data_IF_253820178056
#
_entry.id   IF_253820178056
#
_cell.length_a   1.000
_cell.length_b   1.000
_cell.length_c   1.000
_cell.angle_alpha   90.00
_cell.angle_beta   90.00
_cell.angle_gamma   90.00
#
_symmetry.space_group_name_H-M   'P 1'
#
loop_
_entity.id
_entity.type
_entity.pdbx_description
1 polymer ?
#
# COMPACT_ATOMS: atom_id res chain seq x y z
N UNK A 1 -3.45 20.06 -9.23
CA UNK A 1 -2.12 19.47 -9.46
C UNK A 1 -2.55 18.08 -9.43
N UNK A 2 -1.55 17.24 -10.62
CA UNK A 2 -1.49 16.08 -10.53
C UNK A 2 -0.06 15.72 -9.94
N UNK A 3 -0.59 14.53 -9.07
CA UNK A 3 0.62 14.03 -8.27
C UNK A 3 0.91 12.65 -8.71
N UNK A 4 2.46 12.23 -8.50
CA UNK A 4 2.66 11.04 -9.21
C UNK A 4 2.72 9.96 -7.94
N UNK A 5 1.98 8.86 -8.20
CA UNK A 5 1.72 8.23 -7.50
C UNK A 5 2.87 7.15 -7.08
N UNK A 6 3.72 6.97 -5.86
CA UNK A 6 4.78 5.99 -5.21
C UNK A 6 4.70 5.30 -3.98
N UNK A 7 5.37 4.69 -4.06
CA UNK A 7 5.38 3.74 -2.51
C UNK A 7 6.57 3.85 -1.94
N UNK A 8 6.65 4.51 -1.00
CA UNK A 8 8.35 4.60 -0.15
C UNK A 8 8.42 3.79 0.37
N UNK A 9 9.87 3.59 0.82
CA UNK A 9 10.21 2.49 1.25
C UNK A 9 10.94 3.21 2.30
N UNK A 10 10.22 2.92 3.76
CA UNK A 10 10.44 3.96 4.63
C UNK A 10 11.39 2.99 5.88
N UNK A 11 11.74 1.43 5.49
CA UNK A 11 12.10 0.44 6.71
C UNK A 11 13.76 0.91 6.81
N UNK A 12 14.22 1.92 8.25
CA UNK A 12 14.89 2.11 8.72
C UNK A 12 15.55 3.39 8.38
N UNK A 13 14.42 4.15 7.89
CA UNK A 13 14.67 5.38 6.68
C UNK A 13 14.19 6.60 7.91
N UNK A 14 14.93 7.33 8.04
CA UNK A 14 14.86 8.83 8.63
C UNK A 14 13.93 9.51 8.70
N UNK A 15 13.02 9.76 8.94
CA UNK A 15 11.59 10.83 8.84
C UNK A 15 11.57 11.75 9.84
N UNK A 16 11.33 13.13 9.37
CA UNK A 16 10.98 14.01 10.90
C UNK A 16 9.54 14.53 10.85
N UNK A 17 9.06 14.16 11.88
CA UNK A 17 7.79 14.69 12.66
C UNK A 17 7.41 15.87 13.53
N UNK A 18 7.06 17.09 12.76
CA UNK A 18 7.51 18.26 13.57
C UNK A 18 5.47 18.26 14.03
N UNK A 19 5.90 18.50 15.18
CA UNK A 19 4.37 17.89 16.40
C UNK A 19 4.53 16.85 17.11
N UNK A 20 3.67 16.97 18.10
CA UNK A 20 3.53 15.79 19.23
C UNK A 20 1.87 16.08 19.63
N UNK A 21 1.09 16.20 18.56
CA UNK A 21 0.14 16.19 19.03
C UNK A 21 -1.01 15.24 18.80
N UNK A 22 -2.86 15.09 18.83
CA UNK A 22 -3.30 14.08 18.24
C UNK A 22 -2.87 13.82 17.02
N UNK A 23 -2.83 14.59 16.12
CA UNK A 23 -2.96 14.57 14.53
C UNK A 23 -1.54 13.57 14.28
N UNK A 24 -0.49 14.39 15.07
CA UNK A 24 1.00 14.08 14.69
C UNK A 24 1.22 12.46 15.36
N UNK A 25 0.55 11.88 16.32
CA UNK A 25 0.62 10.38 16.66
C UNK A 25 -0.04 9.38 16.04
N UNK A 26 -0.92 10.25 15.35
CA UNK A 26 -1.72 9.13 13.99
C UNK A 26 -0.82 8.82 12.77
N UNK A 27 0.06 9.91 12.49
CA UNK A 27 0.88 10.18 11.95
C UNK A 27 2.26 9.58 11.82
N UNK A 28 2.62 8.96 13.00
CA UNK A 28 3.70 8.38 14.06
C UNK A 28 3.33 7.19 13.49
N UNK A 29 2.22 6.61 14.49
CA UNK A 29 1.87 5.64 14.37
C UNK A 29 1.68 4.49 12.94
N UNK A 30 1.61 5.34 11.84
CA UNK A 30 1.50 5.14 10.25
C UNK A 30 3.11 5.14 9.59
N UNK A 31 4.03 6.06 10.44
CA UNK A 31 5.35 5.79 9.92
C UNK A 31 6.04 4.44 10.62
N UNK A 32 6.07 4.38 11.78
CA UNK A 32 6.50 3.48 12.81
C UNK A 32 5.80 1.86 12.12
N UNK A 33 5.13 2.26 11.72
CA UNK A 33 4.26 0.29 11.26
C UNK A 33 5.09 0.10 9.87
N UNK A 34 5.28 1.24 9.46
CA UNK A 34 6.61 0.99 7.72
C UNK A 34 7.58 1.34 8.10
N UNK A 35 8.45 1.19 9.29
CA UNK A 35 9.48 0.81 9.64
C UNK A 35 10.44 1.71 9.52
N UNK A 36 10.21 3.28 9.80
CA UNK A 36 10.33 4.16 9.64
C UNK A 36 11.27 4.89 10.93
N UNK A 37 12.34 5.13 11.36
CA UNK A 37 13.16 5.82 12.18
C UNK A 37 12.36 7.07 12.52
N UNK A 38 11.22 7.59 13.31
CA UNK A 38 10.94 8.80 13.06
C UNK A 38 11.66 9.43 14.25
N UNK A 39 11.81 10.79 13.92
CA UNK A 39 12.72 12.04 15.34
C UNK A 39 11.11 13.06 14.76
N UNK A 40 11.28 13.13 16.54
CA UNK A 40 10.19 14.33 16.37
C UNK A 40 10.76 15.54 17.31
N UNK A 41 10.21 16.59 16.34
CA UNK A 41 10.68 18.10 16.82
C UNK A 41 9.14 18.80 17.57
N UNK A 42 9.35 19.09 19.04
CA UNK A 42 7.67 19.26 19.89
C UNK A 42 8.74 19.74 21.05
N UNK A 43 7.86 21.18 21.85
CA UNK A 43 8.10 21.72 22.98
C UNK A 43 7.87 20.49 23.74
N UNK A 44 6.95 20.26 23.51
CA UNK A 44 6.11 18.97 24.84
C UNK A 44 5.75 18.09 23.79
N UNK A 45 5.59 16.74 24.42
CA UNK A 45 5.32 15.40 24.07
C UNK A 45 4.00 14.94 24.65
N UNK A 46 2.90 14.50 23.97
CA UNK A 46 1.73 13.77 24.95
C UNK A 46 2.46 12.47 25.74
N UNK A 47 1.05 11.81 26.12
CA UNK A 47 1.40 10.72 26.84
C UNK A 47 1.98 9.55 25.81
N UNK A 48 1.62 9.35 24.94
CA UNK A 48 2.02 8.47 23.49
C UNK A 48 2.99 8.65 22.88
N UNK A 49 3.56 10.17 22.87
CA UNK A 49 4.92 10.20 22.70
C UNK A 49 5.87 9.96 23.37
N UNK A 50 5.86 10.60 24.83
CA UNK A 50 6.66 10.06 25.45
C UNK A 50 6.64 8.82 25.86
N UNK A 51 5.79 7.96 26.30
CA UNK A 51 5.76 6.23 25.87
C UNK A 51 6.71 5.96 24.81
N UNK A 52 6.43 6.52 23.52
CA UNK A 52 7.41 6.00 22.38
C UNK A 52 9.33 6.52 22.48
N UNK A 53 9.13 7.41 23.05
CA UNK A 53 10.60 8.49 23.60
C UNK A 53 11.28 6.88 24.09
N UNK A 54 10.50 7.01 25.83
CA UNK A 54 11.15 6.01 26.61
C UNK A 54 11.31 4.48 26.04
N UNK A 55 10.58 4.17 25.20
CA UNK A 55 10.57 2.89 24.83
C UNK A 55 11.81 2.92 23.01
N UNK A 56 12.10 3.75 22.90
CA UNK A 56 13.18 4.40 22.22
C UNK A 56 12.63 3.57 20.46
N UNK A 57 11.60 4.08 20.38
CA UNK A 57 10.55 3.59 19.00
C UNK A 57 10.92 4.97 18.02
N UNK A 58 10.94 6.53 19.37
CA UNK A 58 11.77 7.35 18.20
C UNK A 58 12.28 7.85 18.82
N UNK A 59 12.73 8.85 18.20
CA UNK A 59 13.94 9.87 18.79
C UNK A 59 13.40 11.18 19.18
N UNK A 60 12.89 11.96 20.13
CA UNK A 60 12.86 13.56 20.34
C UNK A 60 14.01 14.22 20.01
N UNK A 61 14.10 15.10 19.90
CA UNK A 61 15.18 16.26 19.40
C UNK A 61 15.00 17.60 20.32
N UNK A 62 13.94 17.80 21.27
CA UNK A 62 13.65 18.78 21.73
C UNK A 62 12.51 19.82 21.03
N UNK A 63 12.59 20.58 21.56
CA UNK A 63 11.39 21.86 21.01
C UNK A 63 11.78 22.94 20.06
N UNK A 64 12.81 23.14 19.41
CA UNK A 64 13.28 24.24 18.66
C UNK A 64 13.59 23.26 17.03
N UNK A 65 12.83 23.77 16.47
CA UNK A 65 13.24 23.38 14.60
C UNK A 65 14.42 24.13 14.27
N UNK A 66 15.26 23.08 14.06
CA UNK A 66 16.63 23.74 13.13
C UNK A 66 16.75 22.83 11.60
N UNK A 67 16.97 24.04 10.53
CA UNK A 67 16.55 23.53 9.23
C UNK A 67 17.85 22.47 9.01
N UNK A 68 18.56 22.25 9.94
CA UNK A 68 19.94 20.93 9.95
C UNK A 68 19.53 20.06 9.99
N UNK A 69 17.80 19.84 10.67
CA UNK A 69 17.20 18.38 10.81
C UNK A 69 16.60 17.98 9.65
N UNK A 70 16.44 18.47 8.64
CA UNK A 70 16.02 18.37 7.42
C UNK A 70 17.24 17.30 6.40
N UNK A 71 18.74 17.64 6.47
CA UNK A 71 19.36 16.79 6.31
C UNK A 71 19.88 15.35 5.93
N UNK A 72 19.34 15.27 6.87
CA UNK A 72 19.50 13.45 7.18
C UNK A 72 17.97 12.67 7.33
N UNK A 73 16.97 13.47 6.91
CA UNK A 73 15.75 12.68 6.58
C UNK A 73 15.35 12.58 4.87
N UNK A 74 14.78 11.63 4.74
CA UNK A 74 14.01 11.12 3.67
C UNK A 74 12.46 12.51 3.40
N UNK A 75 11.83 12.57 4.51
CA UNK A 75 10.94 13.98 4.14
C UNK A 75 10.09 14.57 5.46
N UNK A 76 9.66 15.76 5.45
CA UNK A 76 8.77 16.15 6.65
C UNK A 76 7.66 15.96 6.69
N UNK A 77 7.00 15.48 8.41
CA UNK A 77 5.70 15.98 8.07
C UNK A 77 5.13 17.17 9.49
N UNK A 78 4.63 18.25 8.48
CA UNK A 78 4.76 19.42 9.96
C UNK A 78 3.06 19.03 10.62
N UNK A 79 2.96 18.78 11.86
CA UNK A 79 1.54 18.16 12.39
C UNK A 79 1.38 19.10 13.42
N UNK A 80 1.57 20.67 13.50
CA UNK A 80 1.28 21.55 14.75
C UNK A 80 -0.01 22.36 14.34
N UNK A 81 -0.87 23.03 15.61
CA UNK A 81 -1.51 24.19 15.05
C UNK A 81 -1.02 25.39 14.76
N UNK A 82 0.12 25.89 14.92
CA UNK A 82 1.53 26.81 14.45
C UNK A 82 1.44 26.80 12.99
N UNK A 83 0.53 28.17 12.16
CA UNK A 83 0.64 28.00 10.73
C UNK A 83 1.75 28.78 10.36
N UNK A 84 2.71 29.30 10.87
CA UNK A 84 3.46 30.18 10.84
C UNK A 84 4.83 28.99 11.01
N UNK A 85 5.18 28.17 11.89
CA UNK A 85 5.75 27.06 12.28
C UNK A 85 6.15 26.32 11.14
N UNK A 86 4.56 25.67 10.70
CA UNK A 86 4.49 24.89 9.91
C UNK A 86 4.63 25.54 8.18
N UNK A 87 4.63 26.75 8.06
CA UNK A 87 5.32 26.95 6.63
C UNK A 87 6.84 27.36 6.82
N UNK A 88 7.14 27.70 7.64
CA UNK A 88 8.75 27.91 8.09
C UNK A 88 9.49 26.47 7.74
N UNK A 89 8.69 25.39 8.47
CA UNK A 89 9.49 23.64 8.08
C UNK A 89 9.26 23.68 6.67
N UNK A 90 8.23 24.01 6.16
CA UNK A 90 7.68 23.69 4.17
C UNK A 90 8.76 24.42 3.72
N UNK A 91 8.89 25.81 3.64
CA UNK A 91 9.98 26.83 3.21
C UNK A 91 11.55 25.94 3.36
N UNK A 92 11.69 25.26 4.18
CA UNK A 92 13.22 25.08 5.09
C UNK A 92 13.15 23.62 4.21
N UNK A 93 12.14 22.67 3.98
CA UNK A 93 12.18 21.43 3.41
C UNK A 93 12.38 21.81 1.96
N UNK A 94 11.65 22.49 1.14
CA UNK A 94 11.50 22.79 -0.36
C UNK A 94 12.73 23.43 -0.48
N UNK A 95 13.67 24.55 0.06
CA UNK A 95 14.77 24.62 -0.17
C UNK A 95 15.90 23.47 -0.23
N UNK A 96 15.65 22.86 0.57
CA UNK A 96 16.67 21.23 0.78
C UNK A 96 16.21 20.01 -0.38
N UNK A 97 15.16 20.53 -1.07
CA UNK A 97 14.83 19.28 -2.32
C UNK A 97 14.41 18.23 -1.30
N UNK A 98 13.42 18.37 0.13
CA UNK A 98 12.82 17.49 0.59
C UNK A 98 11.09 17.35 0.50
N UNK A 99 10.52 16.69 0.54
CA UNK A 99 9.31 16.06 0.57
C UNK A 99 8.90 16.91 1.96
N UNK A 100 7.50 17.55 1.81
CA UNK A 100 6.93 17.91 3.37
C UNK A 100 5.59 17.53 2.76
N UNK A 101 4.76 17.25 3.77
CA UNK A 101 3.48 17.14 3.93
C UNK A 101 3.00 18.09 5.19
N UNK A 102 2.05 19.14 4.83
CA UNK A 102 1.54 19.79 6.24
C UNK A 102 -0.10 19.39 6.23
N UNK A 103 -0.22 18.90 7.81
CA UNK A 103 -1.60 18.52 8.14
C UNK A 103 -2.58 19.83 7.33
N UNK A 104 -3.74 19.78 7.05
CA UNK A 104 -4.57 20.31 6.51
C UNK A 104 -4.53 21.94 6.15
N UNK A 105 -3.42 21.59 5.44
CA UNK A 105 -2.83 22.89 4.43
C UNK A 105 -2.37 22.75 3.12
N UNK A 106 -3.21 22.16 2.12
CA UNK A 106 -2.73 21.49 0.95
C UNK A 106 -1.83 22.66 -0.08
N UNK A 107 -1.62 23.94 0.17
CA UNK A 107 -0.81 24.54 -0.37
C UNK A 107 0.91 24.65 -0.21
N UNK A 108 0.76 23.92 1.03
CA UNK A 108 2.29 23.81 1.87
C UNK A 108 2.56 22.01 1.94
N UNK A 109 2.00 21.58 0.71
CA UNK A 109 2.54 20.10 0.78
C UNK A 109 2.77 19.72 -0.57
N UNK A 110 4.04 19.26 -1.04
CA UNK A 110 4.80 18.64 -1.98
C UNK A 110 4.69 17.30 -1.86
N UNK A 111 3.95 16.33 -1.19
CA UNK A 111 3.08 15.27 -1.23
C UNK A 111 2.18 14.91 -0.18
N UNK A 112 1.04 13.88 -0.80
CA UNK A 112 -0.43 13.87 0.00
C UNK A 112 0.11 12.51 0.56
N UNK A 113 -0.75 12.32 1.47
CA UNK A 113 -0.95 10.94 2.31
C UNK A 113 -2.40 10.41 1.76
N UNK A 114 -2.52 9.34 1.17
CA UNK A 114 -3.46 9.16 0.39
C UNK A 114 -4.10 8.10 1.59
N UNK A 115 -5.88 7.74 1.01
CA UNK A 115 -6.64 6.60 1.90
C UNK A 115 -6.28 5.60 1.44
N UNK A 116 -5.65 4.69 2.68
CA UNK A 116 -5.11 3.18 2.42
C UNK A 116 -5.95 2.17 2.51
N UNK A 117 -5.86 1.19 1.56
CA UNK A 117 -6.44 -0.23 1.93
C UNK A 117 -5.29 -0.99 2.79
N UNK A 118 -5.45 -1.75 3.54
CA UNK A 118 -3.55 -2.26 4.05
C UNK A 118 -4.58 -3.99 4.78
N UNK A 119 -3.39 -4.71 3.66
CA UNK A 119 -3.34 -6.37 3.68
C UNK A 119 -2.56 -7.06 3.76
N UNK A 120 -1.35 -5.91 4.10
CA UNK A 120 -0.13 -6.72 4.77
C UNK A 120 1.00 -6.04 3.80
N UNK A 121 1.69 -7.20 3.24
CA UNK A 121 2.06 -6.66 1.67
C UNK A 121 1.35 -6.34 0.45
N UNK A 122 -0.17 -6.56 0.57
CA UNK A 122 -0.89 -5.35 -0.55
C UNK A 122 -1.08 -4.70 0.01
N UNK A 123 -0.84 -3.45 -0.64
CA UNK A 123 -1.58 -2.29 0.04
C UNK A 123 -1.95 -1.31 -1.61
N UNK A 124 -3.34 -1.00 -1.30
CA UNK A 124 -4.10 -0.03 -2.30
C UNK A 124 -3.75 1.53 -1.59
N UNK A 125 -3.44 2.32 -2.44
CA UNK A 125 -3.56 4.08 -2.28
C UNK A 125 -4.42 4.62 -2.81
N UNK A 126 -5.71 5.17 -2.64
CA UNK A 126 -6.23 5.69 -3.43
C UNK A 126 -6.21 7.46 -3.30
N UNK A 127 -6.00 8.16 -4.00
CA UNK A 127 -6.24 9.95 -4.11
C UNK A 127 -7.00 10.85 -5.07
N UNK A 128 -7.78 11.57 -4.74
CA UNK A 128 -8.29 12.36 -5.67
C UNK A 128 -7.58 13.38 -5.88
N UNK A 129 -5.70 13.77 -5.63
CA UNK A 129 -5.33 14.64 -5.59
C UNK A 129 -5.70 15.62 -4.22
N UNK A 130 -6.45 15.77 -3.69
CA UNK A 130 -7.09 16.97 -2.53
C UNK A 130 -8.84 17.39 -3.15
N UNK A 131 -8.82 17.07 -4.34
CA UNK A 131 -10.05 17.73 -4.53
C UNK A 131 -11.22 17.20 -4.22
N UNK A 132 -11.53 15.69 -4.16
CA UNK A 132 -12.75 15.21 -3.38
C UNK A 132 -12.37 14.26 -2.29
N UNK A 133 -12.37 14.34 -1.18
CA UNK A 133 -11.49 13.39 0.04
C UNK A 133 -12.31 12.65 0.50
N UNK A 134 -13.54 13.13 0.48
CA UNK A 134 -14.88 12.36 0.51
C UNK A 134 -14.90 11.04 -0.45
N UNK A 135 -14.60 11.43 -1.89
CA UNK A 135 -15.02 9.88 -2.59
C UNK A 135 -13.86 9.27 -2.49
N UNK A 136 -12.69 9.82 -2.40
CA UNK A 136 -11.31 8.83 -2.25
C UNK A 136 -11.88 7.70 -0.72
N UNK A 137 -12.16 8.54 0.48
CA UNK A 137 -12.69 7.67 1.70
C UNK A 137 -14.16 6.06 0.55
N UNK A 138 -14.75 7.31 0.40
CA UNK A 138 -16.07 6.15 -0.34
C UNK A 138 -15.18 4.88 -0.76
N UNK A 139 -14.52 5.30 -1.86
CA UNK A 139 -13.64 4.58 -2.79
C UNK A 139 -13.16 3.29 -1.89
N UNK A 140 -12.18 3.41 -0.88
CA UNK A 140 -11.50 3.02 -0.40
C UNK A 140 -12.66 1.70 0.82
N UNK A 141 -13.87 2.36 1.50
CA UNK A 141 -14.51 1.52 2.05
C UNK A 141 -15.05 0.40 1.01
N UNK A 142 -15.16 0.86 -0.19
CA UNK A 142 -16.01 0.17 -1.13
C UNK A 142 -14.75 -1.31 -1.58
N UNK A 143 -13.39 -1.11 -1.68
CA UNK A 143 -12.35 -1.70 -1.83
C UNK A 143 -11.86 -2.24 -1.06
N UNK A 144 -12.27 -1.80 0.18
CA UNK A 144 -12.23 -2.79 1.57
C UNK A 144 -13.16 -4.08 1.66
N UNK A 145 -14.08 -3.67 1.50
CA UNK A 145 -15.09 -5.07 1.31
C UNK A 145 -14.96 -6.10 0.20
N UNK A 146 -14.49 -4.99 -1.10
CA UNK A 146 -13.85 -6.50 -2.14
C UNK A 146 -12.72 -7.46 -1.77
N UNK A 147 -11.47 -6.87 -1.61
CA UNK A 147 -10.27 -7.38 -1.06
C UNK A 147 -10.24 -8.16 0.72
N UNK A 148 -10.20 -9.06 0.83
CA UNK A 148 -10.45 -10.04 1.84
C UNK A 148 -9.19 -9.70 2.82
N UNK A 149 -8.93 -10.04 4.26
CA UNK A 149 -7.94 -9.89 5.17
C UNK A 149 -6.91 -10.99 4.24
N UNK A 150 -7.17 -12.08 4.31
CA UNK A 150 -6.63 -13.26 3.91
C UNK A 150 -5.74 -13.05 2.61
N UNK A 151 -6.06 -11.77 1.67
CA UNK A 151 -5.33 -11.84 0.83
C UNK A 151 -3.99 -11.21 1.06
N UNK A 152 -3.60 -10.06 2.49
CA UNK A 152 -2.60 -10.43 2.83
C UNK A 152 -1.44 -11.53 3.27
N UNK A 153 -2.34 -12.49 3.42
CA UNK A 153 -1.53 -13.81 4.29
C UNK A 153 -1.02 -14.77 3.14
N UNK A 154 -2.12 -14.96 1.56
CA UNK A 154 -1.76 -14.47 0.25
C UNK A 154 -0.12 -14.58 -0.28
N UNK A 155 -0.49 -13.57 -0.54
CA UNK A 155 0.97 -12.75 -0.51
C UNK A 155 2.04 -12.80 0.06
N UNK A 156 2.22 -13.06 1.65
CA UNK A 156 3.13 -13.05 2.36
C UNK A 156 4.00 -15.07 2.03
N UNK A 157 2.84 -15.27 1.87
CA UNK A 157 3.12 -17.41 1.18
C UNK A 157 3.76 -16.81 -0.56
N UNK A 158 3.06 -16.18 -0.88
CA UNK A 158 3.60 -15.94 -2.29
C UNK A 158 4.85 -15.31 -2.40
N UNK A 159 4.92 -14.71 -1.89
CA UNK A 159 6.25 -13.83 -1.29
C UNK A 159 7.66 -14.73 -0.80
N UNK A 160 7.40 -15.67 -0.10
CA UNK A 160 8.07 -16.61 0.74
C UNK A 160 8.85 -17.79 -0.19
N UNK A 161 7.91 -17.99 -1.22
CA UNK A 161 7.89 -18.90 -2.29
C UNK A 161 8.67 -18.36 -3.84
N UNK A 162 8.66 -16.87 -4.47
CA UNK A 162 9.26 -16.85 -4.67
C UNK A 162 10.43 -16.82 -5.76
N UNK A 163 10.69 -16.98 -4.73
CA UNK A 163 12.71 -17.61 -5.39
C UNK A 163 12.48 -19.25 -5.70
N UNK A 164 11.87 -19.72 -4.85
CA UNK A 164 11.74 -21.64 -5.73
C UNK A 164 11.00 -21.20 -6.75
N UNK A 165 10.15 -20.78 -6.86
CA UNK A 165 9.05 -20.40 -8.20
C UNK A 165 9.76 -20.18 -9.41
N UNK A 166 10.68 -19.27 -9.31
CA UNK A 166 11.46 -18.75 -10.37
C UNK A 166 12.62 -19.41 -10.50
N UNK A 167 13.04 -20.43 -9.63
CA UNK A 167 14.06 -21.65 -10.41
C UNK A 167 13.28 -22.54 -10.82
N UNK A 168 12.22 -22.97 -10.73
CA UNK A 168 11.76 -24.12 -10.78
C UNK A 168 11.13 -23.86 -12.66
N UNK A 169 10.41 -22.68 -12.55
CA UNK A 169 10.27 -21.77 -13.80
C UNK A 169 10.81 -21.25 -14.30
N UNK A 170 11.32 -21.52 -15.43
CA UNK A 170 12.22 -20.73 -16.49
C UNK A 170 11.52 -19.85 -17.12
N UNK A 171 10.32 -20.05 -17.98
CA UNK A 171 9.83 -18.61 -18.44
C UNK A 171 9.14 -18.33 -17.57
N UNK A 172 8.54 -16.36 -17.89
CA UNK A 172 7.92 -15.99 -17.49
C UNK A 172 6.32 -16.09 -17.40
N UNK A 173 6.13 -16.23 -18.47
CA UNK A 173 4.73 -16.43 -19.27
C UNK A 173 4.08 -17.67 -17.91
N UNK A 174 5.23 -19.14 -18.15
CA UNK A 174 4.91 -20.16 -17.65
C UNK A 174 4.26 -19.60 -15.67
N UNK A 175 5.35 -19.29 -15.19
CA UNK A 175 5.47 -18.18 -13.99
C UNK A 175 4.06 -17.10 -13.40
N UNK A 176 3.84 -16.49 -14.33
CA UNK A 176 2.77 -15.27 -14.41
C UNK A 176 1.22 -16.75 -14.24
N UNK A 177 1.65 -17.77 -15.26
CA UNK A 177 0.36 -18.44 -15.37
C UNK A 177 0.40 -19.45 -14.29
N UNK A 178 1.14 -19.74 -13.75
CA UNK A 178 1.05 -20.58 -12.38
C UNK A 178 0.75 -19.46 -11.10
N UNK A 179 1.27 -18.00 -10.77
CA UNK A 179 0.46 -17.61 -9.96
C UNK A 179 -0.90 -17.43 -10.06
N UNK A 180 -1.42 -16.92 -11.02
CA UNK A 180 -2.91 -16.45 -11.33
C UNK A 180 -3.90 -18.09 -10.84
N UNK A 181 -3.39 -19.29 -11.45
CA UNK A 181 -4.19 -20.49 -11.29
C UNK A 181 -3.58 -20.81 -10.04
N UNK A 182 -2.74 -20.59 -8.79
CA UNK A 182 -2.76 -20.90 -7.60
C UNK A 182 -3.31 -19.65 -6.94
N UNK A 183 -3.79 -18.20 -7.25
CA UNK A 183 -5.12 -17.69 -6.27
C UNK A 183 -6.16 -17.70 -6.52
N UNK A 184 -6.63 -18.81 -7.89
CA UNK A 184 -7.87 -19.13 -7.70
C UNK A 184 -8.34 -20.28 -7.92
N UNK A 185 -7.32 -20.99 -7.00
CA UNK A 185 -7.50 -22.40 -5.89
C UNK A 185 -7.32 -22.58 -5.14
N UNK A 186 -7.74 -23.84 -4.35
CA UNK A 186 -8.11 -23.80 -2.81
C UNK A 186 -6.77 -23.04 -1.86
N UNK A 187 -5.81 -22.87 -2.62
CA UNK A 187 -4.93 -21.31 -1.88
C UNK A 187 -5.04 -20.44 -0.86
N UNK A 188 -6.35 -20.05 -1.36
CA UNK A 188 -7.08 -19.09 -0.90
C UNK A 188 -8.35 -19.49 0.34
N UNK A 189 -8.49 -20.60 0.21
CA UNK A 189 -9.28 -21.00 1.02
C UNK A 189 -8.60 -21.30 2.23
N UNK A 190 -7.28 -22.01 2.26
CA UNK A 190 -6.68 -22.17 3.44
C UNK A 190 -5.86 -20.83 3.63
N UNK A 191 -5.22 -20.27 2.52
CA UNK A 191 -4.78 -18.68 3.06
C UNK A 191 -6.35 -17.98 4.59
N UNK A 192 -7.67 -18.02 3.96
CA UNK A 192 -8.89 -17.76 4.66
C UNK A 192 -8.98 -18.26 6.04
N UNK A 193 -7.95 -19.98 6.61
CA UNK A 193 -8.47 -20.43 7.26
C UNK A 193 -7.24 -20.32 8.37
N UNK A 194 -6.50 -19.73 8.05
CA UNK A 194 -5.23 -19.10 8.22
C UNK A 194 -4.16 -20.78 8.53
N UNK A 195 -4.58 -21.33 7.71
CA UNK A 195 -3.92 -23.22 7.41
C UNK A 195 -2.83 -23.05 6.93
N UNK A 196 -1.51 -21.76 7.11
CA UNK A 196 -0.58 -21.88 6.30
C UNK A 196 -0.16 -22.64 6.01
N UNK A 197 0.41 -24.31 6.48
CA UNK A 197 1.04 -25.40 5.93
C UNK A 197 0.06 -26.31 4.78
N UNK A 198 -1.26 -26.15 4.76
CA UNK A 198 -2.42 -26.74 3.93
C UNK A 198 -2.24 -25.97 2.40
N UNK A 199 -2.04 -24.21 2.48
CA UNK A 199 -2.02 -23.25 1.58
C UNK A 199 -0.17 -23.83 1.01
N UNK A 200 0.62 -24.13 1.57
CA UNK A 200 1.91 -24.39 1.02
C UNK A 200 2.15 -25.43 0.59
N UNK A 201 1.43 -26.87 0.77
CA UNK A 201 1.14 -27.95 0.53
C UNK A 201 0.44 -27.97 -0.94
N UNK A 202 -0.41 -26.69 -0.98
CA UNK A 202 -1.12 -26.70 -2.41
C UNK A 202 -0.61 -25.93 -3.05
N UNK A 203 0.27 -24.46 -3.19
CA UNK A 203 1.55 -24.20 -3.74
C UNK A 203 2.59 -25.71 -4.21
N UNK A 204 3.02 -26.62 -3.55
CA UNK A 204 3.76 -27.11 -4.23
C UNK A 204 3.56 -28.28 -4.86
N UNK A 205 1.66 -28.31 -4.40
CA UNK A 205 1.19 -29.47 -5.91
C UNK A 205 1.23 -28.78 -6.98
N UNK A 206 0.45 -27.48 -6.76
CA UNK A 206 0.52 -26.46 -8.05
C UNK A 206 1.83 -26.53 -8.59
N UNK A 207 2.76 -26.44 -8.10
CA UNK A 207 4.24 -26.27 -9.24
C UNK A 207 4.50 -27.39 -9.39
N UNK A 208 4.50 -28.62 -8.59
CA UNK A 208 5.07 -29.74 -9.32
C UNK A 208 4.09 -30.37 -10.47
N UNK A 209 2.80 -29.73 -10.57
CA UNK A 209 1.99 -30.55 -11.86
C UNK A 209 2.72 -29.64 -13.06
N UNK A 210 3.15 -31.13 -14.00
CA UNK A 210 3.23 -30.75 -15.26
C UNK A 210 2.08 -29.82 -15.88
N UNK A 211 1.99 -28.70 -15.81
CA UNK A 211 0.62 -28.05 -16.67
C UNK A 211 1.05 -27.90 -17.94
N UNK A 212 0.44 -28.52 -18.93
CA UNK A 212 0.31 -28.36 -20.40
C UNK A 212 0.23 -26.91 -20.77
N UNK A 213 1.08 -26.37 -21.82
CA UNK A 213 0.74 -24.79 -22.02
C UNK A 213 -0.38 -25.23 -22.94
N UNK A 214 -1.42 -25.80 -22.93
CA UNK A 214 -3.01 -25.46 -23.76
C UNK A 214 -3.23 -24.05 -23.55
N UNK A 215 -3.33 -23.70 -24.97
CA UNK A 215 -4.78 -22.50 -24.58
C UNK A 215 -6.03 -22.86 -24.10
N UNK A 216 -6.67 -21.72 -23.44
CA UNK A 216 -7.97 -22.51 -22.68
C UNK A 216 -8.93 -21.70 -23.97
N UNK A 217 -9.84 -22.38 -24.56
CA UNK A 217 -11.19 -21.74 -25.21
C UNK A 217 -11.99 -21.37 -24.38
N UNK A 218 -12.65 -20.73 -24.22
CA UNK A 218 -13.45 -20.77 -23.94
C UNK A 218 -14.87 -19.84 -24.45
N UNK A 219 -15.68 -20.64 -24.80
CA UNK A 219 -17.00 -20.35 -25.27
C UNK A 219 -18.05 -19.08 -24.64
N UNK A 220 -18.55 -18.29 -25.13
CA UNK A 220 -18.94 -17.17 -24.31
C UNK A 220 -20.91 -16.75 -24.87
N UNK A 221 -21.79 -16.99 -24.61
CA UNK A 221 -22.71 -16.50 -24.54
C UNK A 221 -22.87 -15.24 -24.06
N UNK A 222 -23.34 -14.16 -24.68
CA UNK A 222 -23.06 -12.59 -24.34
C UNK A 222 -24.56 -12.39 -24.04
N UNK A 223 -25.18 -12.93 -24.53
CA UNK A 223 -27.10 -12.43 -24.34
C UNK A 223 -27.55 -11.71 -25.19
N UNK A 224 -28.97 -11.53 -24.98
CA UNK A 224 -30.04 -10.51 -25.63
C UNK A 224 -29.27 -9.44 -26.33
N UNK A 225 -28.05 -9.03 -25.78
CA UNK A 225 -27.19 -7.58 -25.95
C UNK A 225 -27.21 -6.85 -25.11
N UNK A 226 -27.70 -6.80 -23.93
CA UNK A 226 -27.85 -5.93 -22.88
C UNK A 226 -26.49 -6.32 -21.77
N UNK A 227 -25.43 -4.86 -21.89
CA UNK A 227 -24.43 -5.28 -21.10
C UNK A 227 -24.81 -5.84 -19.57
N UNK A 228 -25.81 -4.98 -18.95
CA UNK A 228 -26.09 -5.09 -17.70
C UNK A 228 -26.21 -6.77 -17.26
N UNK A 229 -26.77 -7.60 -18.43
CA UNK A 229 -26.78 -8.88 -18.07
C UNK A 229 -25.90 -9.84 -18.16
N UNK A 230 -24.43 -9.08 -18.47
CA UNK A 230 -23.60 -10.11 -18.09
C UNK A 230 -23.18 -10.45 -16.96
N UNK A 231 -23.17 -11.51 -16.68
CA UNK A 231 -22.44 -12.61 -15.54
C UNK A 231 -21.11 -12.12 -14.85
N UNK A 232 -20.57 -11.52 -13.41
CA UNK A 232 -19.61 -10.91 -12.94
C UNK A 232 -18.43 -11.85 -13.87
N UNK A 233 -18.58 -13.66 -13.35
CA UNK A 233 -17.63 -14.57 -14.34
C UNK A 233 -16.94 -13.88 -15.63
N UNK A 234 -18.29 -13.74 -16.47
CA UNK A 234 -17.85 -13.27 -18.23
C UNK A 234 -16.84 -12.02 -18.04
N UNK A 235 -17.08 -10.82 -17.24
CA UNK A 235 -16.49 -9.70 -17.29
C UNK A 235 -15.04 -9.82 -16.24
N UNK A 236 -15.37 -11.08 -15.41
CA UNK A 236 -13.69 -11.40 -14.88
C UNK A 236 -12.79 -11.58 -16.13
N UNK A 237 -13.01 -12.60 -16.82
CA UNK A 237 -12.24 -13.25 -17.96
C UNK A 237 -12.01 -12.40 -19.19
N UNK A 238 -13.24 -11.33 -19.52
CA UNK A 238 -13.00 -10.36 -20.51
C UNK A 238 -11.84 -9.67 -19.73
N UNK A 239 -11.43 -9.37 -18.62
CA UNK A 239 -10.27 -8.37 -17.92
C UNK A 239 -9.33 -9.25 -17.86
N UNK A 240 -9.21 -10.45 -18.11
CA UNK A 240 -8.00 -11.56 -18.20
C UNK A 240 -7.29 -11.22 -19.54
N UNK A 241 -7.54 -10.61 -20.63
CA UNK A 241 -6.84 -10.30 -21.78
C UNK A 241 -6.95 -11.25 -22.79
N UNK A 242 -7.89 -11.92 -23.13
CA UNK A 242 -7.92 -12.72 -24.09
C UNK A 242 -8.76 -12.13 -24.94
N UNK A 243 -7.71 -12.35 -26.08
CA UNK A 243 -8.28 -12.38 -27.75
C UNK A 243 -9.71 -12.25 -27.84
N UNK A 244 -10.38 -11.30 -27.90
CA UNK A 244 -11.93 -11.87 -28.38
C UNK A 244 -11.92 -11.79 -29.82
N UNK A 245 -12.05 -12.91 -30.46
CA UNK A 245 -12.71 -12.86 -31.37
C UNK A 245 -14.33 -12.66 -31.43
N UNK A 246 -14.90 -11.78 -31.85
CA UNK A 246 -16.45 -11.53 -32.09
C UNK A 246 -16.37 -12.37 -33.47
N UNK A 247 -17.35 -13.32 -33.55
CA UNK A 247 -17.79 -14.34 -34.88
C UNK A 247 -19.31 -13.31 -34.65
N UNK A 248 -19.41 -12.40 -35.80
CA UNK A 248 -20.74 -12.05 -36.10
C UNK A 248 -21.68 -12.86 -36.51
#
# INVERSE_FOLDING_TARGET
MSHYPLFADLKNRPVLLAGAGKVAERKAESLLSAGAHVRVVAETLNPQFQQWADEGKIAWLGGLFEEAMLDEVYFVIAATDDGVFNRRVFEAAERRAKLCNTVDTADLCSFIVPAVVDRGPLKIAISSGGTAPVLARKWRQIIETLIPLHTGTMARIAGKWREKVKQTLNNVEQRRYFWEKLFDSRFGIFAAQNNIEAAERELITQLNRETPFGGEVVLVGAGPGDPGLLTYMLCRRYRLRIPCFTML
#
